data_IF_199846528139
#
_entry.id   IF_199846528139
#
_cell.length_a   1.000
_cell.length_b   1.000
_cell.length_c   1.000
_cell.angle_alpha   90.00
_cell.angle_beta   90.00
_cell.angle_gamma   90.00
#
_symmetry.space_group_name_H-M   'P 1'
#
loop_
_entity.id
_entity.type
_entity.pdbx_description
1 polymer ?
#
# COMPACT_ATOMS: atom_id res chain seq x y z
N UNK A 1 6.65 21.84 -23.52
CA UNK A 1 6.46 21.98 -22.26
C UNK A 1 6.23 20.43 -22.12
N UNK A 2 6.70 19.77 -21.34
CA UNK A 2 5.56 18.23 -20.61
C UNK A 2 6.37 17.58 -19.78
N UNK A 3 7.34 18.21 -18.95
CA UNK A 3 8.63 18.08 -17.70
C UNK A 3 8.12 18.17 -16.74
N UNK A 4 7.01 18.52 -16.20
CA UNK A 4 6.54 18.92 -14.41
C UNK A 4 5.26 17.42 -14.54
N UNK A 5 4.68 16.92 -15.30
CA UNK A 5 3.60 16.38 -14.51
C UNK A 5 3.99 15.20 -15.56
N UNK A 6 5.04 14.65 -16.19
CA UNK A 6 5.57 12.94 -16.64
C UNK A 6 6.23 12.18 -15.47
N UNK A 7 6.51 13.07 -14.65
CA UNK A 7 7.45 12.33 -13.58
C UNK A 7 6.28 11.63 -11.87
N UNK A 8 5.26 12.69 -11.73
CA UNK A 8 4.00 11.61 -11.10
C UNK A 8 3.73 11.00 -11.96
N UNK A 9 2.87 10.89 -12.95
CA UNK A 9 2.71 9.64 -13.72
C UNK A 9 3.41 8.79 -13.97
N UNK A 10 5.01 8.92 -14.01
CA UNK A 10 5.81 7.49 -14.02
C UNK A 10 5.87 6.65 -12.71
N UNK A 11 5.35 7.07 -12.13
CA UNK A 11 5.75 6.72 -10.52
C UNK A 11 4.71 5.55 -10.50
N UNK A 12 2.91 6.58 -10.55
CA UNK A 12 1.87 5.43 -11.00
C UNK A 12 1.85 4.17 -11.79
N UNK A 13 2.54 4.42 -13.12
CA UNK A 13 2.19 3.55 -14.13
C UNK A 13 2.46 2.08 -13.96
N UNK A 14 3.47 1.48 -13.31
CA UNK A 14 3.64 0.32 -12.50
C UNK A 14 2.24 -0.70 -11.91
N UNK A 15 1.37 0.46 -10.79
CA UNK A 15 0.27 0.07 -9.84
C UNK A 15 -1.16 -0.31 -11.22
N UNK A 16 -0.90 1.23 -12.07
CA UNK A 16 -1.65 1.62 -13.00
C UNK A 16 -2.20 -0.23 -13.99
N UNK A 17 -0.75 -0.47 -14.22
CA UNK A 17 -0.64 -1.38 -15.29
C UNK A 17 -0.81 -2.73 -14.32
N UNK A 18 -0.44 -2.92 -13.03
CA UNK A 18 -1.23 -4.13 -12.32
C UNK A 18 -3.05 -3.66 -12.37
N UNK A 19 -3.47 -2.43 -12.31
CA UNK A 19 -5.02 -2.37 -12.13
C UNK A 19 -5.34 -2.32 -10.83
N UNK A 20 -4.18 -1.89 -9.72
CA UNK A 20 -4.78 -1.42 -8.22
C UNK A 20 -4.22 0.13 -8.18
N UNK A 21 -4.20 0.82 -9.27
CA UNK A 21 -4.73 2.64 -8.77
C UNK A 21 -5.94 2.71 -8.87
N UNK A 22 -6.16 3.65 -7.32
CA UNK A 22 -7.64 4.17 -7.14
C UNK A 22 -8.33 4.59 -8.51
N UNK A 23 -9.56 4.32 -8.40
CA UNK A 23 -10.61 4.74 -9.44
C UNK A 23 -9.83 6.31 -10.39
N UNK A 24 -9.84 7.59 -9.62
CA UNK A 24 -9.67 8.76 -9.94
C UNK A 24 -8.50 8.51 -10.48
N UNK A 25 -7.76 8.50 -9.36
CA UNK A 25 -5.98 8.76 -10.01
C UNK A 25 -5.68 8.06 -11.14
N UNK A 26 -6.38 6.58 -11.46
CA UNK A 26 -6.67 5.73 -12.66
C UNK A 26 -7.25 6.98 -14.19
N UNK A 27 -8.21 7.31 -13.81
CA UNK A 27 -8.94 8.20 -14.97
C UNK A 27 -7.90 9.29 -15.30
N UNK A 28 -7.00 10.25 -14.40
CA UNK A 28 -6.29 11.32 -14.45
C UNK A 28 -4.79 10.55 -14.98
N UNK A 29 -4.51 9.39 -14.81
CA UNK A 29 -3.24 8.64 -15.73
C UNK A 29 -3.35 8.53 -16.94
N UNK A 30 -4.75 7.86 -17.07
CA UNK A 30 -5.29 7.35 -18.58
C UNK A 30 -5.14 8.57 -19.44
N UNK A 31 -5.30 9.93 -18.82
CA UNK A 31 -6.20 11.24 -19.69
C UNK A 31 -4.72 11.83 -20.17
N UNK A 32 -4.01 11.29 -19.31
CA UNK A 32 -2.11 11.95 -19.38
C UNK A 32 -2.06 10.61 -20.40
N UNK A 33 -1.95 9.34 -20.71
CA UNK A 33 -1.68 8.26 -21.42
C UNK A 33 -1.98 9.05 -23.02
N UNK A 34 -3.48 9.34 -22.84
CA UNK A 34 -3.79 10.02 -24.13
C UNK A 34 -3.20 11.04 -25.22
N UNK A 35 -2.55 11.81 -24.24
CA UNK A 35 -1.39 13.03 -24.70
C UNK A 35 -0.34 12.56 -24.82
N UNK A 36 0.06 11.46 -24.23
CA UNK A 36 2.22 11.18 -23.64
C UNK A 36 2.65 10.03 -24.48
N UNK A 37 3.05 10.32 -25.11
CA UNK A 37 4.03 9.20 -26.07
C UNK A 37 4.88 8.32 -24.99
N UNK A 38 6.04 9.33 -24.35
CA UNK A 38 6.83 8.47 -23.56
C UNK A 38 6.26 7.62 -22.41
N UNK A 39 5.33 8.22 -21.61
CA UNK A 39 5.21 7.30 -20.80
C UNK A 39 3.90 6.41 -21.44
N UNK A 40 3.39 6.29 -22.38
CA UNK A 40 2.57 4.86 -23.31
C UNK A 40 3.89 4.09 -23.52
N UNK A 41 4.71 4.39 -24.17
CA UNK A 41 6.29 3.65 -24.33
C UNK A 41 6.65 3.08 -23.49
N UNK A 42 6.92 3.46 -22.19
CA UNK A 42 7.46 3.53 -20.84
C UNK A 42 5.89 2.12 -19.76
N UNK A 43 4.76 2.40 -20.21
CA UNK A 43 3.50 1.38 -19.54
C UNK A 43 3.90 0.24 -20.41
N UNK A 44 4.27 0.00 -21.83
CA UNK A 44 4.25 -0.75 -22.59
C UNK A 44 5.26 -2.19 -21.82
N UNK A 45 6.74 -1.16 -21.67
CA UNK A 45 7.11 -2.22 -20.98
C UNK A 45 7.12 -2.77 -19.50
N UNK A 46 6.16 -2.63 -18.81
CA UNK A 46 5.81 -2.56 -17.81
C UNK A 46 4.82 -3.68 -17.89
N UNK A 47 3.72 -3.39 -18.90
CA UNK A 47 2.99 -4.48 -19.03
C UNK A 47 3.71 -6.40 -19.45
N UNK A 48 4.33 -6.97 -19.74
CA UNK A 48 5.66 -8.08 -19.75
C UNK A 48 5.34 -8.58 -18.70
N UNK A 49 6.15 -7.72 -18.00
CA UNK A 49 6.56 -8.08 -16.61
C UNK A 49 4.97 -8.34 -15.25
N UNK A 50 4.03 -7.03 -15.87
CA UNK A 50 3.05 -6.86 -14.59
C UNK A 50 2.03 -8.29 -15.26
N UNK A 51 1.69 -8.99 -16.39
CA UNK A 51 1.22 -9.89 -16.97
C UNK A 51 2.01 -10.91 -16.37
N UNK A 52 3.34 -11.86 -15.79
CA UNK A 52 3.75 -12.88 -15.28
C UNK A 52 3.41 -12.65 -13.75
N UNK A 53 3.78 -11.31 -13.29
CA UNK A 53 3.01 -11.04 -11.67
C UNK A 53 1.68 -11.38 -11.51
N UNK A 54 0.68 -10.77 -12.37
CA UNK A 54 -0.82 -11.43 -12.26
C UNK A 54 -0.93 -12.94 -12.07
N UNK A 55 -0.45 -13.40 -12.75
CA UNK A 55 -0.14 -15.09 -12.54
C UNK A 55 0.32 -15.32 -11.27
N UNK A 56 1.15 -15.26 -11.38
CA UNK A 56 1.77 -15.56 -10.15
C UNK A 56 1.56 -15.50 -8.54
N UNK A 57 1.13 -14.06 -8.44
CA UNK A 57 0.91 -13.86 -7.36
C UNK A 57 -0.53 -14.13 -7.26
N UNK A 58 -1.14 -14.80 -5.99
CA UNK A 58 -2.75 -14.67 -5.62
C UNK A 58 -3.40 -13.34 -4.94
N UNK A 59 -4.05 -12.58 -6.20
CA UNK A 59 -4.75 -11.40 -5.46
C UNK A 59 -4.94 -11.67 -4.08
N UNK A 60 -4.19 -10.93 -3.36
CA UNK A 60 -4.42 -10.73 -2.08
C UNK A 60 -5.91 -9.37 -2.07
N UNK A 61 -6.55 -9.98 -1.10
CA UNK A 61 -7.64 -9.49 -0.79
C UNK A 61 -7.48 -8.88 0.22
N UNK A 62 -7.66 -7.58 0.21
CA UNK A 62 -6.30 -6.73 1.81
C UNK A 62 -6.88 -7.63 3.02
N UNK A 63 -5.91 -8.44 3.18
CA UNK A 63 -5.47 -9.10 4.79
C UNK A 63 -5.82 -7.50 5.81
N UNK A 64 -6.93 -7.04 5.85
CA UNK A 64 -6.87 -5.75 6.97
C UNK A 64 -5.60 -5.93 8.05
N UNK A 65 -5.32 -4.88 8.30
CA UNK A 65 -3.98 -4.70 9.36
C UNK A 65 -4.60 -4.92 10.71
N UNK A 66 -4.49 -6.42 11.06
CA UNK A 66 -4.77 -7.28 11.70
C UNK A 66 -3.47 -6.41 12.98
N UNK A 67 -4.08 -6.30 14.40
CA UNK A 67 -3.12 -6.06 15.55
C UNK A 67 -1.85 -6.39 15.83
N UNK A 68 -0.83 -5.83 15.05
CA UNK A 68 0.30 -6.77 15.81
C UNK A 68 0.77 -6.97 16.92
N UNK A 69 -0.06 -7.81 17.45
CA UNK A 69 -0.01 -8.04 18.88
C UNK A 69 0.23 -9.55 18.60
N UNK A 70 1.04 -10.22 18.62
CA UNK A 70 1.05 -11.74 18.53
C UNK A 70 0.46 -12.42 19.71
N UNK A 71 -0.96 -11.74 19.85
CA UNK A 71 -1.52 -12.87 20.78
C UNK A 71 -2.85 -13.47 19.84
N UNK A 72 -2.51 -14.61 19.64
CA UNK A 72 -3.59 -15.82 19.40
C UNK A 72 -4.25 -15.59 20.54
N UNK A 73 -5.44 -14.99 20.44
CA UNK A 73 -6.00 -15.20 21.42
C UNK A 73 -7.17 -16.35 21.88
N UNK A 74 -6.19 -17.85 22.59
CA UNK A 74 -6.51 -18.34 23.15
C UNK A 74 -6.26 -17.53 24.87
N UNK A 75 -7.47 -17.21 25.49
CA UNK A 75 -7.76 -16.60 27.00
C UNK A 75 -6.25 -16.24 27.58
N UNK A 76 -6.96 -15.33 28.02
CA UNK A 76 -5.79 -14.17 29.07
C UNK A 76 -6.86 -13.81 30.00
N UNK A 77 -7.21 -14.72 30.84
CA UNK A 77 -7.66 -13.88 32.61
C UNK A 77 -7.25 -13.00 32.78
N UNK A 78 -7.70 -11.38 32.27
CA UNK A 78 -7.28 -10.28 32.72
C UNK A 78 -6.79 -9.94 34.57
N UNK A 79 -6.04 -10.09 34.98
CA UNK A 79 -5.84 -9.62 36.20
C UNK A 79 -4.74 -8.84 35.93
N UNK A 80 -4.97 -7.01 36.16
CA UNK A 80 -4.15 -6.60 36.25
C UNK A 80 -3.92 -6.07 37.77
N UNK A 81 -2.65 -6.61 38.40
CA UNK A 81 -2.45 -6.09 39.95
C UNK A 81 -1.34 -4.61 39.60
N UNK A 82 -1.78 -3.55 39.62
CA UNK A 82 -0.69 -2.57 40.36
C UNK A 82 -0.61 -2.74 41.67
N UNK A 83 0.95 -3.02 42.26
CA UNK A 83 0.82 -2.96 43.51
C UNK A 83 1.42 -1.55 44.01
N UNK A 84 0.68 -1.05 45.05
CA UNK A 84 1.22 0.33 45.58
C UNK A 84 2.86 0.22 46.10
N UNK A 85 3.26 1.40 45.31
CA UNK A 85 4.81 1.76 45.34
C UNK A 85 5.09 2.56 46.65
N UNK A 86 5.98 2.24 47.55
CA UNK A 86 6.85 3.05 48.20
C UNK A 86 6.36 3.70 49.69
N UNK A 87 6.32 3.40 50.89
CA UNK A 87 6.71 3.99 51.84
C UNK A 87 7.45 4.81 51.92
N UNK A 88 7.03 6.12 52.00
CA UNK A 88 8.05 7.22 52.61
C UNK A 88 7.49 8.20 53.49
N UNK A 89 8.60 7.69 54.94
CA UNK A 89 8.72 8.82 56.00
C UNK A 89 8.13 10.12 56.53
N UNK A 90 7.82 10.21 57.67
CA UNK A 90 8.28 11.21 58.68
C UNK A 90 6.99 12.51 58.67
N UNK A 91 6.96 12.59 60.00
CA UNK A 91 7.22 13.19 61.46
C UNK A 91 6.67 12.94 62.57
#
# INVERSE_FOLDING_TARGET
MGGTDCGEFRVGLGVYALGRLPGAEADELSAHLRGCPPCRAELAELRDVTQILRRTVPARTGAGRGPRTGASGRGLSGACAYGPRGSGRSR
#
